data_IF_966188238224
#
_entry.id   IF_966188238224
#
_cell.length_a   1.000
_cell.length_b   1.000
_cell.length_c   1.000
_cell.angle_alpha   90.00
_cell.angle_beta   90.00
_cell.angle_gamma   90.00
#
_symmetry.space_group_name_H-M   'P 1'
#
loop_
_entity.id
_entity.type
_entity.pdbx_description
1 polymer ?
#
# COMPACT_ATOMS: atom_id res chain seq x y z
N UNK A 1 15.59 13.13 8.53
CA UNK A 1 15.52 11.98 8.20
C UNK A 1 14.31 11.82 7.14
N UNK A 2 14.16 10.75 6.22
CA UNK A 2 12.81 10.43 6.08
C UNK A 2 12.93 8.92 6.42
N UNK A 3 11.44 8.94 7.06
CA UNK A 3 11.08 7.52 7.65
C UNK A 3 10.13 6.61 6.35
N UNK A 4 10.71 5.33 6.50
CA UNK A 4 10.58 4.78 5.69
C UNK A 4 9.84 3.50 6.46
N UNK A 5 8.19 2.98 5.54
CA UNK A 5 7.59 1.80 6.81
C UNK A 5 7.55 0.67 5.42
N UNK A 6 7.68 -0.43 5.48
CA UNK A 6 7.29 -1.55 4.59
C UNK A 6 5.88 -1.82 5.52
N UNK A 7 5.15 -2.32 4.00
CA UNK A 7 3.50 -2.13 4.24
C UNK A 7 3.22 -3.70 3.99
N UNK A 8 3.02 -4.35 4.77
CA UNK A 8 3.17 -5.86 4.32
C UNK A 8 1.20 -6.57 5.32
N UNK A 9 0.31 -7.04 3.95
CA UNK A 9 -0.83 -7.56 3.63
C UNK A 9 -1.03 -8.87 3.52
N UNK A 10 -2.06 -9.87 4.26
CA UNK A 10 -2.51 -11.35 3.62
C UNK A 10 -0.94 -11.82 3.95
N UNK A 11 0.01 -11.62 4.55
CA UNK A 11 1.64 -12.34 4.94
C UNK A 11 2.32 -11.97 3.06
N UNK A 12 2.17 -10.99 2.54
CA UNK A 12 2.64 -10.42 1.31
C UNK A 12 3.24 -8.60 1.56
N UNK A 13 4.01 -8.52 1.06
CA UNK A 13 4.59 -7.10 0.77
C UNK A 13 3.63 -6.63 0.35
N UNK A 14 3.25 -5.53 0.43
CA UNK A 14 2.29 -4.56 -0.46
C UNK A 14 3.32 -3.45 -1.03
N UNK A 15 3.95 -3.18 -0.64
CA UNK A 15 5.39 -2.22 -0.57
C UNK A 15 6.06 -1.26 0.29
N UNK A 16 6.50 0.12 -0.26
CA UNK A 16 7.29 0.91 0.87
C UNK A 16 6.01 2.02 1.28
N UNK A 17 6.46 2.33 1.89
CA UNK A 17 5.69 3.95 2.12
C UNK A 17 6.45 5.07 2.99
N UNK A 18 7.20 6.35 1.92
CA UNK A 18 8.00 7.06 2.31
C UNK A 18 7.44 8.14 2.95
N UNK A 19 7.69 8.77 3.85
CA UNK A 19 7.67 9.74 4.35
C UNK A 19 8.24 10.96 4.11
N UNK A 20 7.63 12.06 3.75
CA UNK A 20 7.78 13.09 3.27
C UNK A 20 7.38 14.49 3.59
N UNK A 21 7.64 15.55 3.49
CA UNK A 21 6.96 16.71 4.24
C UNK A 21 5.69 17.18 4.02
N UNK A 22 5.19 16.42 2.84
CA UNK A 22 3.45 16.28 2.24
C UNK A 22 2.91 15.35 2.58
N UNK A 23 3.24 14.19 3.13
CA UNK A 23 2.84 13.16 3.33
C UNK A 23 3.51 11.51 3.11
N UNK A 24 2.77 10.60 2.56
CA UNK A 24 3.04 9.41 2.97
C UNK A 24 2.93 8.60 1.61
N UNK A 25 4.16 8.57 0.61
CA UNK A 25 3.96 8.17 -0.56
C UNK A 25 4.34 7.05 -0.72
N UNK A 26 3.60 6.24 -1.39
CA UNK A 26 3.49 4.80 -1.47
C UNK A 26 4.14 4.11 -3.19
N UNK A 27 4.89 3.24 -2.87
CA UNK A 27 5.40 2.56 -4.05
C UNK A 27 5.46 1.16 -3.56
N UNK A 28 4.74 0.87 -4.71
CA UNK A 28 4.35 -1.04 -5.11
C UNK A 28 5.57 -1.94 -5.02
N UNK A 29 5.21 -2.84 -4.49
CA UNK A 29 6.26 -3.91 -4.61
C UNK A 29 5.98 -4.95 -5.48
N UNK A 30 4.54 -4.84 -5.66
CA UNK A 30 4.38 -6.13 -6.75
C UNK A 30 2.98 -5.35 -7.85
N UNK A 31 3.22 -5.77 -8.88
CA UNK A 31 1.82 -4.98 -10.09
C UNK A 31 0.32 -5.45 -9.72
N UNK A 32 -0.26 -6.46 -8.14
CA UNK A 32 -1.16 -6.46 -7.51
C UNK A 32 -1.41 -4.75 -6.69
N UNK A 33 -0.62 -4.38 -6.51
CA UNK A 33 -0.77 -3.07 -5.72
C UNK A 33 -0.54 -1.73 -6.41
N UNK A 34 -0.17 -2.26 -7.66
CA UNK A 34 -0.03 -0.85 -8.87
C UNK A 34 -0.95 0.61 -8.81
N UNK A 35 -2.25 -0.27 -8.41
CA UNK A 35 -3.10 0.95 -8.11
C UNK A 35 -3.05 2.24 -7.38
N UNK A 36 -1.85 1.33 -6.14
CA UNK A 36 -1.48 2.54 -5.14
C UNK A 36 -0.34 3.47 -5.51
N UNK A 37 0.48 3.05 -6.54
CA UNK A 37 1.80 3.78 -6.99
C UNK A 37 1.45 5.21 -6.61
N UNK A 38 2.23 6.12 -6.31
CA UNK A 38 2.57 7.32 -6.58
C UNK A 38 1.66 7.97 -5.59
N UNK A 39 0.83 7.45 -4.98
CA UNK A 39 -0.35 8.04 -3.71
C UNK A 39 0.26 8.03 -2.72
N UNK A 40 -0.41 9.54 -2.47
CA UNK A 40 -0.33 10.33 -1.10
C UNK A 40 -0.83 9.91 -0.11
N UNK A 41 -0.65 9.30 0.80
CA UNK A 41 -1.53 9.24 2.55
C UNK A 41 -1.54 10.32 3.43
N UNK A 42 -2.03 10.32 4.10
CA UNK A 42 -2.24 11.30 5.29
C UNK A 42 -0.91 10.64 6.82
N UNK A 43 -1.12 9.27 6.68
CA UNK A 43 -0.24 8.53 7.40
C UNK A 43 -0.20 7.07 6.55
N UNK A 44 0.72 6.40 6.97
CA UNK A 44 1.16 4.71 6.94
C UNK A 44 -0.21 4.00 7.09
N UNK A 45 -0.54 4.24 7.88
CA UNK A 45 -1.78 3.72 8.69
C UNK A 45 -2.92 3.29 7.38
N UNK A 46 -2.83 4.88 6.84
CA UNK A 46 -3.95 4.68 5.46
C UNK A 46 -4.01 4.29 3.87
N UNK A 47 -2.59 4.13 4.11
CA UNK A 47 -1.81 3.05 2.99
C UNK A 47 -1.75 1.72 3.34
N UNK A 48 -1.79 1.31 4.14
CA UNK A 48 -2.48 -0.06 4.59
C UNK A 48 -3.51 -0.46 4.34
N UNK A 49 -4.53 0.02 5.07
CA UNK A 49 -5.90 0.20 4.95
C UNK A 49 -6.08 -0.15 3.44
N UNK A 50 -5.53 0.62 2.58
CA UNK A 50 -5.63 0.73 0.81
C UNK A 50 -5.27 -0.44 0.09
N UNK A 51 -4.22 -0.89 0.66
CA UNK A 51 -3.51 -2.16 0.55
C UNK A 51 -4.33 -3.24 0.50
N UNK A 52 -4.54 -3.61 1.80
CA UNK A 52 -5.78 -4.11 2.53
C UNK A 52 -6.88 -4.76 1.65
N UNK A 53 -7.53 -3.44 1.21
CA UNK A 53 -8.96 -3.43 0.54
C UNK A 53 -8.76 -3.87 -0.94
N UNK A 54 -7.43 -3.68 -1.61
CA UNK A 54 -7.01 -3.92 -2.75
C UNK A 54 -6.62 -5.67 -2.58
N UNK A 55 -6.28 -6.20 -1.77
CA UNK A 55 -6.41 -7.53 -1.56
C UNK A 55 -7.99 -8.37 -1.28
N UNK A 56 -8.58 -7.70 -0.44
CA UNK A 56 -9.95 -8.20 -0.18
C UNK A 56 -10.95 -8.11 -1.24
N UNK A 57 -10.75 -7.12 -2.41
CA UNK A 57 -11.89 -6.64 -3.17
C UNK A 57 -10.95 -7.86 -4.34
N UNK A 58 -9.73 -8.36 -5.20
CA UNK A 58 -8.98 -9.10 -5.60
C UNK A 58 -9.83 -10.63 -5.39
N UNK A 59 -9.41 -10.89 -3.61
CA UNK A 59 -9.58 -12.06 -3.69
C UNK A 59 -11.28 -12.63 -3.98
N UNK A 60 -12.30 -11.62 -3.84
CA UNK A 60 -13.70 -11.91 -4.18
C UNK A 60 -13.68 -12.06 -5.40
N UNK A 61 -13.03 -11.35 -6.49
CA UNK A 61 -12.72 -11.48 -7.79
C UNK A 61 -12.23 -12.58 -8.57
N UNK A 62 -11.60 -13.16 -7.65
CA UNK A 62 -11.13 -14.87 -8.28
C UNK A 62 -11.66 -15.90 -6.89
N UNK A 63 -12.82 -15.24 -6.68
CA UNK A 63 -13.11 -16.85 -6.24
C UNK A 63 -14.46 -16.86 -6.89
N UNK A 64 -14.66 -16.26 -8.09
CA UNK A 64 -15.90 -16.04 -8.92
C UNK A 64 -16.03 -17.26 -9.88
#
# INVERSE_FOLDING_TARGET
>A
MSECYVIEVSSQTAGIVVRDTGGYAFFAASHRFHALEGQVFRNAREAERAARRLVTGQDLQLAS
#
